data_IF_432318384877
#
_entry.id   IF_432318384877
#
_cell.length_a   1.000
_cell.length_b   1.000
_cell.length_c   1.000
_cell.angle_alpha   90.00
_cell.angle_beta   90.00
_cell.angle_gamma   90.00
#
_symmetry.space_group_name_H-M   'P 1'
#
loop_
_entity.id
_entity.type
_entity.pdbx_description
1 polymer ?
#
# COMPACT_ATOMS: atom_id res chain seq x y z
N UNK A 1 -1.23 -1.29 18.60
CA UNK A 1 -1.28 -1.58 17.69
C UNK A 1 0.18 -1.77 16.50
N UNK A 2 0.09 -2.71 15.65
CA UNK A 2 1.24 -2.94 15.14
C UNK A 2 1.03 -2.43 13.33
N UNK A 3 2.42 -1.86 13.01
CA UNK A 3 2.29 -1.76 11.70
C UNK A 3 2.35 -3.03 10.75
N UNK A 4 1.48 -3.77 10.13
CA UNK A 4 1.97 -4.68 9.40
C UNK A 4 2.60 -4.54 7.90
N UNK A 5 3.38 -5.27 7.09
CA UNK A 5 3.94 -5.19 5.90
C UNK A 5 2.43 -5.31 4.98
N UNK A 6 2.32 -4.21 4.28
CA UNK A 6 1.53 -4.01 3.23
C UNK A 6 1.89 -5.13 1.99
N UNK A 7 0.69 -5.60 1.66
CA UNK A 7 0.90 -6.02 0.40
C UNK A 7 0.32 -4.36 -0.90
N UNK A 8 1.35 -4.03 -1.47
CA UNK A 8 1.43 -2.83 -2.29
C UNK A 8 1.34 -2.00 -1.56
N UNK A 9 3.04 -1.70 -1.03
CA UNK A 9 3.52 -0.54 -0.22
C UNK A 9 2.92 0.78 -1.18
N UNK A 10 3.61 0.65 -2.09
CA UNK A 10 3.48 1.94 -3.24
C UNK A 10 2.49 1.56 -4.63
N UNK A 11 1.72 1.82 -4.99
CA UNK A 11 1.17 1.56 -6.37
C UNK A 11 1.03 2.46 -7.50
N UNK A 12 1.52 2.37 -8.31
CA UNK A 12 1.57 3.23 -9.45
C UNK A 12 0.54 2.41 -10.72
N UNK A 13 -0.69 3.25 -11.05
CA UNK A 13 -1.76 3.31 -12.35
C UNK A 13 -1.17 3.17 -13.37
N UNK A 14 -1.05 2.39 -14.29
CA UNK A 14 -0.38 3.03 -15.45
C UNK A 14 -0.57 1.65 -16.90
N UNK A 15 0.01 2.05 -17.87
CA UNK A 15 0.47 1.25 -19.15
C UNK A 15 1.58 0.85 -19.14
N UNK A 16 1.59 0.28 -17.91
CA UNK A 16 3.08 -0.46 -17.78
C UNK A 16 3.43 -1.18 -19.36
N UNK A 17 4.61 -1.00 -20.28
CA UNK A 17 5.16 -1.97 -21.08
C UNK A 17 6.52 -2.67 -20.55
N UNK A 18 5.86 -4.02 -19.74
CA UNK A 18 6.66 -4.78 -19.06
C UNK A 18 8.27 -5.57 -19.88
N UNK A 19 8.04 -5.10 -21.30
CA UNK A 19 9.01 -5.82 -22.15
C UNK A 19 10.12 -5.04 -22.10
N UNK A 20 9.94 -3.93 -21.08
CA UNK A 20 11.02 -2.50 -20.97
C UNK A 20 11.98 -3.24 -19.59
N UNK A 21 11.38 -4.22 -19.17
CA UNK A 21 12.18 -4.30 -17.86
C UNK A 21 12.94 -5.83 -17.84
N UNK A 22 13.52 -5.77 -18.56
CA UNK A 22 14.61 -7.22 -19.07
C UNK A 22 15.41 -6.56 -17.84
N UNK A 23 16.24 -7.80 -17.96
CA UNK A 23 17.19 -7.49 -16.44
C UNK A 23 18.45 -7.00 -16.69
N UNK A 24 18.96 -6.76 -18.03
CA UNK A 24 20.34 -5.34 -18.29
C UNK A 24 19.52 -3.95 -18.08
N UNK A 25 18.09 -3.64 -18.31
CA UNK A 25 17.61 -2.62 -18.33
C UNK A 25 17.46 -2.03 -16.78
N UNK A 26 16.59 -3.62 -16.10
CA UNK A 26 16.76 -3.15 -14.23
C UNK A 26 18.14 -3.04 -13.83
N UNK A 27 19.11 -3.91 -14.03
CA UNK A 27 20.60 -3.81 -13.66
C UNK A 27 21.00 -2.31 -14.09
N UNK A 28 20.68 -1.76 -14.76
CA UNK A 28 21.61 -0.63 -15.58
C UNK A 28 21.14 0.57 -14.90
N UNK A 29 19.26 0.80 -14.81
CA UNK A 29 18.53 2.04 -14.08
C UNK A 29 17.80 1.80 -13.03
N UNK A 30 17.85 0.58 -12.22
CA UNK A 30 17.33 0.59 -10.95
C UNK A 30 18.01 -0.36 -9.87
N UNK A 31 19.09 -1.12 -10.17
CA UNK A 31 20.03 -1.67 -9.21
C UNK A 31 21.47 -2.01 -10.03
N UNK A 32 22.16 -0.90 -9.95
CA UNK A 32 23.43 -0.75 -11.10
C UNK A 32 24.32 -1.33 -10.06
N UNK A 33 24.46 -1.14 -8.83
CA UNK A 33 25.49 -1.91 -8.10
C UNK A 33 25.00 -3.30 -6.62
N UNK A 34 23.43 -3.22 -7.31
CA UNK A 34 22.70 -4.79 -6.62
C UNK A 34 22.17 -6.18 -7.09
N UNK A 35 22.38 -6.87 -6.20
CA UNK A 35 21.68 -7.89 -6.77
C UNK A 35 20.24 -8.14 -6.52
N UNK A 36 19.60 -8.93 -7.57
CA UNK A 36 18.51 -8.81 -8.08
C UNK A 36 17.75 -9.98 -8.43
N UNK A 37 16.57 -10.44 -8.25
CA UNK A 37 16.31 -11.92 -8.82
C UNK A 37 14.82 -11.56 -9.77
N UNK A 38 14.51 -12.23 -10.59
CA UNK A 38 13.30 -11.81 -11.58
C UNK A 38 12.89 -13.55 -11.40
N UNK A 39 11.45 -13.35 -10.70
CA UNK A 39 10.84 -14.48 -10.69
C UNK A 39 9.68 -14.32 -11.26
N UNK A 40 8.78 -15.48 -12.21
CA UNK A 40 8.07 -15.31 -13.05
C UNK A 40 6.63 -15.78 -12.35
N UNK A 41 5.50 -15.08 -11.92
CA UNK A 41 4.60 -15.45 -10.94
C UNK A 41 3.50 -16.03 -11.77
N UNK A 42 3.54 -17.20 -11.79
CA UNK A 42 2.36 -18.23 -12.59
C UNK A 42 0.81 -18.59 -12.03
N UNK A 43 -0.21 -17.68 -12.53
CA UNK A 43 -1.49 -17.98 -12.33
C UNK A 43 -1.90 -19.17 -11.86
N UNK A 44 -2.70 -20.05 -11.27
CA UNK A 44 -2.90 -21.25 -11.16
C UNK A 44 -3.78 -21.94 -12.61
N UNK A 45 -4.25 -21.22 -13.29
CA UNK A 45 -4.98 -21.13 -14.45
C UNK A 45 -3.94 -21.07 -15.74
N UNK A 46 -3.15 -21.09 -15.56
CA UNK A 46 -1.47 -21.16 -16.31
C UNK A 46 -2.38 -20.40 -18.24
N UNK A 47 -2.53 -19.47 -17.82
CA UNK A 47 -2.90 -19.02 -19.22
C UNK A 47 -1.84 -17.64 -19.14
N UNK A 48 -0.71 -17.73 -20.34
CA UNK A 48 0.41 -16.92 -20.20
C UNK A 48 0.48 -15.35 -20.62
N UNK A 49 -0.95 -15.13 -20.69
CA UNK A 49 -1.24 -13.85 -20.84
C UNK A 49 -1.24 -13.09 -19.24
N UNK A 50 -1.07 -14.05 -18.18
CA UNK A 50 -0.85 -13.82 -16.27
C UNK A 50 0.23 -13.93 -15.80
N UNK A 51 1.47 -13.97 -17.10
CA UNK A 51 2.87 -14.07 -15.97
C UNK A 51 3.29 -13.03 -15.98
N UNK A 52 3.84 -12.63 -14.53
CA UNK A 52 3.86 -11.49 -14.65
C UNK A 52 5.08 -11.38 -13.75
N UNK A 53 6.38 -10.57 -13.99
CA UNK A 53 7.50 -10.92 -13.33
C UNK A 53 7.22 -10.28 -12.10
N UNK A 54 7.93 -10.69 -11.68
CA UNK A 54 8.51 -10.00 -9.90
C UNK A 54 9.79 -9.85 -9.99
N UNK A 55 10.41 -8.31 -9.74
CA UNK A 55 11.56 -8.05 -9.05
C UNK A 55 11.86 -8.45 -7.87
N UNK A 56 12.91 -8.74 -7.50
CA UNK A 56 13.40 -9.09 -5.79
C UNK A 56 14.55 -8.81 -5.70
N UNK A 57 14.77 -7.28 -4.79
CA UNK A 57 16.27 -6.94 -4.65
C UNK A 57 16.11 -7.46 -2.91
N UNK A 58 17.73 -7.06 -2.01
CA UNK A 58 17.49 -7.37 -0.84
C UNK A 58 16.08 -6.40 0.07
N UNK A 59 15.81 -5.37 -0.43
CA UNK A 59 15.06 -4.16 0.35
C UNK A 59 13.30 -3.76 -0.35
N UNK A 60 13.80 -4.15 -2.08
CA UNK A 60 12.28 -3.96 -2.52
C UNK A 60 12.44 -4.74 -3.45
N UNK A 61 10.50 -5.18 -3.24
CA UNK A 61 10.08 -6.50 -3.67
C UNK A 61 9.31 -5.21 -5.42
N UNK A 62 9.61 -5.79 -6.34
CA UNK A 62 7.89 -4.92 -7.67
C UNK A 62 7.57 -6.13 -8.42
N UNK A 63 6.25 -5.83 -8.51
CA UNK A 63 5.61 -6.66 -9.03
C UNK A 63 4.77 -5.90 -9.78
N UNK A 64 4.66 -6.67 -11.37
CA UNK A 64 3.53 -6.33 -12.19
C UNK A 64 2.10 -6.68 -11.78
N UNK A 65 0.98 -6.01 -11.78
CA UNK A 65 -0.08 -6.51 -11.82
C UNK A 65 -1.11 -5.76 -12.38
N UNK A 66 -1.65 -6.56 -13.52
CA UNK A 66 -2.70 -5.40 -14.64
C UNK A 66 -2.30 -4.55 -15.04
N UNK A 67 -2.63 -3.47 -15.16
CA UNK A 67 -2.15 -1.80 -15.00
C UNK A 67 -1.70 -1.50 -14.03
N UNK A 68 -0.63 -2.02 -13.07
CA UNK A 68 -0.19 -1.27 -11.88
C UNK A 68 1.07 -2.10 -11.47
N UNK A 69 1.70 -1.08 -11.42
CA UNK A 69 3.23 -1.69 -11.13
C UNK A 69 3.13 -1.27 -9.28
N UNK A 70 3.50 -2.19 -8.45
CA UNK A 70 3.64 -2.58 -6.84
C UNK A 70 4.76 -2.23 -6.95
N UNK A 71 4.89 -1.56 -5.43
CA UNK A 71 6.56 -1.89 -4.56
C UNK A 71 5.93 -2.03 -3.39
N UNK A 72 6.92 -2.94 -3.04
CA UNK A 72 6.84 -3.59 -1.58
C UNK A 72 8.14 -3.63 -0.75
N UNK A 73 7.95 -3.33 0.25
CA UNK A 73 9.10 -3.44 1.06
C UNK A 73 9.29 -4.82 2.00
N UNK A 74 10.87 -5.61 1.41
CA UNK A 74 10.96 -6.68 1.49
C UNK A 74 10.99 -6.87 3.39
N UNK A 75 11.29 -5.92 4.22
CA UNK A 75 11.12 -5.50 5.80
C UNK A 75 10.01 -4.41 5.75
N UNK A 76 9.08 -4.14 6.71
CA UNK A 76 8.55 -3.25 6.95
C UNK A 76 8.97 -1.97 7.63
N UNK A 77 10.49 -1.47 7.12
CA UNK A 77 10.88 -0.39 7.81
C UNK A 77 11.32 0.31 7.42
N UNK A 78 11.93 1.97 7.78
CA UNK A 78 11.82 3.04 7.06
C UNK A 78 13.04 3.06 6.07
N UNK A 79 14.04 2.39 6.69
CA UNK A 79 15.03 2.05 4.87
C UNK A 79 14.73 1.29 3.57
N UNK A 80 13.61 0.10 4.00
CA UNK A 80 13.04 -0.22 2.67
C UNK A 80 11.73 0.87 2.08
N UNK A 81 11.16 1.46 2.59
CA UNK A 81 10.18 2.68 1.87
C UNK A 81 10.64 4.07 1.57
N UNK A 82 12.18 4.26 2.01
CA UNK A 82 12.56 5.28 1.62
C UNK A 82 13.76 4.79 0.03
N UNK A 83 13.73 3.54 -0.03
CA UNK A 83 14.27 2.87 -1.36
C UNK A 83 13.41 2.70 -2.31
N UNK A 84 12.17 2.46 -1.55
CA UNK A 84 10.93 2.42 -2.58
C UNK A 84 10.48 3.51 -3.59
N UNK A 85 10.68 4.59 -2.80
CA UNK A 85 10.25 6.00 -3.06
C UNK A 85 11.42 6.70 -4.35
N UNK A 86 12.78 6.22 -4.17
CA UNK A 86 14.14 6.45 -4.73
C UNK A 86 14.02 5.53 -5.96
N UNK A 87 13.58 4.54 -6.03
CA UNK A 87 13.49 3.71 -7.39
C UNK A 87 11.96 3.95 -8.15
N UNK A 88 11.37 4.17 -7.35
CA UNK A 88 9.95 4.99 -7.91
C UNK A 88 10.29 6.19 -9.19
N UNK A 89 11.36 7.64 -8.17
CA UNK A 89 11.50 8.54 -8.51
C UNK A 89 12.29 8.13 -10.05
N UNK A 90 13.40 7.09 -10.03
CA UNK A 90 14.63 6.72 -10.75
C UNK A 90 13.37 6.42 -12.21
N UNK A 91 12.37 5.41 -12.08
CA UNK A 91 11.63 4.84 -12.76
C UNK A 91 10.84 6.11 -13.52
N UNK A 92 10.65 6.86 -12.87
CA UNK A 92 9.81 8.31 -13.23
C UNK A 92 10.65 8.94 -14.52
N UNK A 93 12.15 9.22 -14.23
CA UNK A 93 12.60 9.75 -15.05
C UNK A 93 13.65 9.11 -16.10
N UNK A 94 13.41 7.31 -15.85
CA UNK A 94 13.64 6.49 -17.49
C UNK A 94 12.63 6.71 -18.07
N UNK A 95 11.44 6.65 -18.04
CA UNK A 95 9.92 6.31 -18.62
C UNK A 95 9.26 7.38 -18.39
N UNK A 96 9.68 8.55 -18.60
CA UNK A 96 8.51 10.06 -18.49
C UNK A 96 7.41 9.79 -19.13
N UNK A 97 7.12 9.04 -20.23
CA UNK A 97 6.16 8.43 -21.66
C UNK A 97 5.35 7.87 -21.35
N UNK A 98 5.20 6.97 -20.11
CA UNK A 98 4.40 5.95 -19.52
C UNK A 98 3.45 6.53 -19.04
N UNK A 99 1.98 6.28 -19.84
CA UNK A 99 0.79 6.59 -19.56
C UNK A 99 0.38 6.31 -18.17
N UNK A 100 0.25 7.00 -16.65
CA UNK A 100 -0.79 6.67 -15.64
C UNK A 100 -1.54 7.61 -15.32
N UNK A 101 -1.84 7.17 -14.47
CA UNK A 101 -3.55 7.91 -14.13
C UNK A 101 -4.06 8.10 -12.76
N UNK A 102 -2.72 7.24 -11.81
CA UNK A 102 -3.02 7.71 -10.33
C UNK A 102 -1.72 6.91 -9.45
N UNK A 103 -1.55 7.46 -8.45
CA UNK A 103 -0.57 6.32 -7.25
C UNK A 103 -1.40 6.35 -6.08
N UNK A 104 -0.49 5.68 -5.01
CA UNK A 104 -1.12 5.82 -3.71
C UNK A 104 -0.46 4.32 -2.97
N UNK A 105 0.06 5.43 -1.37
CA UNK A 105 0.71 4.90 -0.58
C UNK A 105 -0.20 3.80 0.34
N UNK A 106 -0.08 2.52 0.79
CA UNK A 106 -0.76 2.02 1.27
C UNK A 106 -0.08 1.59 2.33
N UNK A 107 -0.89 1.54 4.05
CA UNK A 107 -0.25 1.36 5.25
C UNK A 107 -1.72 0.06 5.96
N UNK A 108 -1.14 -0.97 6.06
CA UNK A 108 -2.19 -1.77 7.25
C UNK A 108 -1.67 -1.91 8.46
N UNK A 109 -2.06 -1.38 9.68
CA UNK A 109 -2.14 -1.68 10.90
C UNK A 109 -3.17 -2.85 11.34
N UNK A 110 -3.02 -3.50 12.51
CA UNK A 110 -2.94 -4.40 13.60
C UNK A 110 -3.30 -3.75 14.58
N UNK A 111 -4.50 -4.18 15.05
CA UNK A 111 -4.74 -4.42 17.06
C UNK A 111 -4.91 -5.44 16.84
N UNK A 112 -4.50 -5.89 18.10
CA UNK A 112 -4.60 -7.50 18.33
C UNK A 112 -5.53 -7.18 19.94
N UNK A 113 -5.23 -6.08 20.98
CA UNK A 113 -5.69 -5.45 22.15
C UNK A 113 -7.06 -4.73 22.24
N UNK A 114 -7.87 -5.72 21.55
CA UNK A 114 -9.11 -4.81 21.24
C UNK A 114 -10.06 -4.62 22.26
N UNK A 115 -10.64 -3.35 23.20
CA UNK A 115 -11.11 -3.03 24.09
C UNK A 115 -12.41 -2.60 23.69
N UNK A 116 -13.47 -2.64 25.00
CA UNK A 116 -15.19 -2.00 24.40
C UNK A 116 -15.03 -0.52 23.76
N UNK A 117 -13.89 0.06 24.34
CA UNK A 117 -14.11 1.44 23.67
C UNK A 117 -13.60 1.60 22.43
N UNK A 118 -12.32 1.16 21.53
CA UNK A 118 -12.26 0.78 20.58
C UNK A 118 -13.55 0.24 19.76
N UNK A 119 -14.33 -0.72 19.91
CA UNK A 119 -14.85 -1.75 19.58
C UNK A 119 -16.56 -0.54 19.66
N UNK A 120 -16.65 -0.31 20.41
CA UNK A 120 -18.09 1.04 20.22
C UNK A 120 -17.52 2.35 19.33
N UNK A 121 -16.97 2.55 19.13
CA UNK A 121 -16.18 3.53 18.42
C UNK A 121 -16.60 3.24 16.82
N UNK A 122 -16.01 2.00 16.67
CA UNK A 122 -16.09 1.32 15.37
C UNK A 122 -17.90 0.96 14.72
N UNK A 123 -18.42 -0.40 16.31
CA UNK A 123 -19.34 -0.88 16.26
C UNK A 123 -20.46 -0.06 15.58
N UNK A 124 -21.83 -0.17 14.71
CA UNK A 124 -22.95 0.24 14.00
C UNK A 124 -23.89 0.39 15.30
N UNK A 125 -24.65 0.89 15.17
CA UNK A 125 -25.44 1.43 16.11
C UNK A 125 -26.67 0.37 15.65
N UNK A 126 -26.94 -0.14 14.93
CA UNK A 126 -28.27 -1.11 14.18
C UNK A 126 -27.77 -2.57 14.74
N UNK A 127 -26.81 -3.14 14.84
CA UNK A 127 -26.38 -4.48 15.02
C UNK A 127 -27.54 -4.61 16.33
N UNK A 128 -27.43 -4.09 17.35
CA UNK A 128 -28.45 -5.01 18.38
C UNK A 128 -29.86 -5.37 17.65
N UNK A 129 -30.42 -4.21 16.51
CA UNK A 129 -31.63 -4.34 16.08
C UNK A 129 -31.30 -5.83 15.07
N UNK A 130 -30.84 -5.57 14.02
CA UNK A 130 -29.93 -6.76 13.19
C UNK A 130 -30.05 -8.30 14.21
N UNK A 131 -29.61 -8.31 15.13
CA UNK A 131 -29.24 -9.28 15.89
C UNK A 131 -30.85 -9.86 16.60
N UNK A 132 -31.38 -8.86 17.17
CA UNK A 132 -32.72 -9.00 17.39
C UNK A 132 -34.16 -9.31 16.27
N UNK A 133 -33.46 -9.02 14.57
CA UNK A 133 -34.48 -9.78 13.53
C UNK A 133 -34.20 -11.17 13.55
N UNK A 134 -33.24 -11.67 13.94
CA UNK A 134 -32.89 -12.90 14.06
C UNK A 134 -31.23 -12.80 13.06
N UNK A 135 -30.23 -12.35 12.71
CA UNK A 135 -29.51 -12.12 11.96
C UNK A 135 -28.22 -12.88 12.42
N UNK A 136 -27.62 -13.61 11.81
CA UNK A 136 -26.04 -13.72 12.30
C UNK A 136 -25.33 -12.83 11.70
N UNK A 137 -24.14 -11.96 12.41
CA UNK A 137 -23.02 -11.51 12.14
C UNK A 137 -22.00 -11.76 11.84
N UNK A 138 -21.27 -12.21 10.51
CA UNK A 138 -20.30 -13.13 10.14
C UNK A 138 -19.07 -12.27 9.94
N UNK A 139 -19.54 -11.38 9.89
CA UNK A 139 -18.19 -10.63 9.36
C UNK A 139 -18.57 -8.73 9.28
N UNK A 140 -17.80 -7.71 9.53
CA UNK A 140 -17.69 -6.27 9.56
C UNK A 140 -16.50 -5.69 9.06
N UNK A 141 -17.17 -4.87 7.62
CA UNK A 141 -15.96 -4.09 7.08
C UNK A 141 -16.61 -2.22 6.80
N UNK A 142 -15.85 -1.75 7.86
CA UNK A 142 -16.25 -0.03 7.40
C UNK A 142 -15.27 0.41 6.19
N UNK A 143 -15.99 1.47 4.81
CA UNK A 143 -15.28 1.78 3.79
C UNK A 143 -15.57 3.23 4.13
N UNK A 144 -14.31 4.17 4.56
CA UNK A 144 -14.49 5.42 4.60
C UNK A 144 -13.67 6.40 2.93
N UNK A 145 -14.21 7.11 3.06
CA UNK A 145 -13.43 7.87 1.63
C UNK A 145 -13.40 9.45 1.99
N UNK A 146 -12.36 9.60 2.38
CA UNK A 146 -12.04 10.80 3.18
C UNK A 146 -11.22 12.01 2.09
N UNK A 147 -11.86 13.01 2.26
CA UNK A 147 -10.47 14.70 1.67
C UNK A 147 -9.69 15.46 2.68
N UNK A 148 -8.75 14.97 2.57
CA UNK A 148 -7.36 15.51 3.72
C UNK A 148 -6.41 16.23 3.03
N UNK A 149 -6.31 17.64 3.61
CA UNK A 149 -5.34 18.02 2.51
C UNK A 149 -5.36 18.20 1.70
N UNK A 150 -6.35 18.03 0.46
CA UNK A 150 -6.88 17.91 -0.82
C UNK A 150 -6.38 16.51 -1.49
N UNK A 151 -6.00 15.62 -0.70
CA UNK A 151 -5.85 13.98 -1.01
C UNK A 151 -7.03 13.44 -0.83
N UNK A 152 -7.06 12.32 -1.38
CA UNK A 152 -7.76 11.09 -1.16
C UNK A 152 -7.52 9.86 0.07
N UNK A 153 -7.72 9.92 1.19
CA UNK A 153 -7.71 8.42 1.91
C UNK A 153 -9.26 8.16 2.19
N UNK A 154 -8.51 6.96 1.83
CA UNK A 154 -9.52 5.58 1.53
C UNK A 154 -9.20 4.78 2.59
N UNK A 155 -10.23 4.45 4.08
CA UNK A 155 -9.80 3.71 4.96
C UNK A 155 -10.65 2.73 5.41
N UNK A 156 -9.71 1.19 4.98
CA UNK A 156 -11.41 0.09 5.01
C UNK A 156 -10.61 -0.45 6.58
N UNK A 157 -11.51 -0.29 7.33
CA UNK A 157 -11.73 -1.12 8.48
C UNK A 157 -12.14 -2.28 8.66
N UNK A 158 -11.38 -3.45 9.52
CA UNK A 158 -12.17 -4.69 9.41
C UNK A 158 -12.27 -5.14 10.89
N UNK A 159 -13.15 -5.91 11.53
CA UNK A 159 -13.44 -6.23 12.55
C UNK A 159 -13.55 -7.36 12.96
N UNK A 160 -12.23 -8.32 13.15
CA UNK A 160 -12.29 -9.29 13.30
C UNK A 160 -12.18 -9.98 14.75
N UNK A 161 -12.63 -11.28 15.03
CA UNK A 161 -12.59 -11.82 16.65
C UNK A 161 -11.70 -11.63 17.37
N UNK A 162 -10.49 -11.28 16.93
CA UNK A 162 -9.63 -11.06 17.60
C UNK A 162 -8.60 -9.85 17.69
N UNK A 163 -9.16 -9.29 16.33
CA UNK A 163 -8.03 -8.31 16.25
C UNK A 163 -9.06 -6.74 15.17
N UNK A 164 -8.87 -6.09 14.68
CA UNK A 164 -8.90 -4.66 14.35
C UNK A 164 -7.81 -4.36 13.35
N UNK A 165 -8.07 -5.01 11.58
CA UNK A 165 -7.35 -3.61 10.68
C UNK A 165 -7.89 -2.63 10.38
N UNK A 166 -6.71 -1.99 10.34
CA UNK A 166 -6.99 -0.49 9.52
C UNK A 166 -5.54 -0.72 8.28
N UNK A 167 -6.30 -0.52 6.72
CA UNK A 167 -5.85 -0.51 5.49
C UNK A 167 -6.12 0.88 5.30
N UNK A 168 -4.82 1.73 5.09
CA UNK A 168 -5.10 3.23 4.89
C UNK A 168 -4.86 3.12 3.08
N UNK A 169 -5.26 3.83 2.45
CA UNK A 169 -4.34 4.14 1.24
C UNK A 169 -4.40 6.00 1.01
N UNK A 170 -3.68 6.14 0.80
CA UNK A 170 -3.45 7.70 0.39
C UNK A 170 -3.61 7.98 -1.20
N UNK A 171 -4.72 8.22 -1.57
CA UNK A 171 -4.48 8.00 -2.80
C UNK A 171 -4.44 9.67 -3.84
N UNK A 172 -3.49 9.26 -5.02
CA UNK A 172 -3.12 11.10 -5.88
C UNK A 172 -3.80 10.64 -6.84
N UNK A 173 -4.43 11.52 -7.42
CA UNK A 173 -4.77 12.17 -9.24
C UNK A 173 -3.39 12.31 -10.04
N UNK A 174 -3.10 11.66 -11.26
CA UNK A 174 -2.02 12.35 -11.92
C UNK A 174 -2.03 12.27 -13.18
N UNK A 175 -1.58 13.08 -14.39
CA UNK A 175 -2.07 12.45 -15.49
C UNK A 175 -0.68 11.97 -16.40
N UNK A 176 0.55 12.12 -15.74
CA UNK A 176 1.92 11.86 -16.19
C UNK A 176 3.11 11.36 -15.57
N UNK A 177 3.86 11.04 -15.47
CA UNK A 177 5.14 10.69 -14.44
C UNK A 177 6.32 11.81 -14.00
N UNK A 178 5.72 12.90 -14.36
CA UNK A 178 6.26 14.36 -14.53
C UNK A 178 5.61 15.04 -13.11
N UNK A 179 3.82 15.14 -13.27
CA UNK A 179 3.12 14.81 -12.10
C UNK A 179 3.57 13.88 -10.73
N UNK A 180 3.51 12.61 -11.21
CA UNK A 180 3.97 11.69 -10.07
C UNK A 180 5.12 11.95 -9.25
N UNK A 181 6.81 12.03 -9.93
CA UNK A 181 7.49 12.62 -9.44
C UNK A 181 7.66 13.87 -9.00
N UNK A 182 6.97 15.04 -9.16
CA UNK A 182 6.60 15.99 -8.20
C UNK A 182 5.57 16.08 -7.08
N UNK A 183 4.70 15.03 -7.22
CA UNK A 183 3.60 14.51 -6.21
C UNK A 183 4.50 13.38 -5.14
N UNK A 184 5.35 12.88 -5.54
CA UNK A 184 6.07 11.98 -4.45
C UNK A 184 7.35 12.52 -3.91
N UNK A 185 7.54 13.47 -4.35
CA UNK A 185 9.32 14.44 -3.92
C UNK A 185 8.16 15.19 -3.06
N UNK A 186 7.23 15.94 -2.83
CA UNK A 186 6.78 16.76 -2.41
C UNK A 186 6.20 16.08 -1.00
N UNK A 187 5.56 15.20 -1.24
CA UNK A 187 5.63 14.40 0.09
C UNK A 187 5.53 12.82 -0.03
N UNK A 188 6.56 12.61 0.94
CA UNK A 188 7.67 11.35 1.15
C UNK A 188 6.19 10.33 1.21
N UNK A 189 7.07 8.95 1.03
CA UNK A 189 5.99 7.56 1.57
C UNK A 189 6.11 7.73 3.23
N UNK A 190 7.41 7.95 3.87
CA UNK A 190 7.25 7.99 4.87
C UNK A 190 6.82 9.25 5.66
N UNK A 191 6.45 10.53 5.14
CA UNK A 191 5.65 11.41 5.62
C UNK A 191 3.67 10.85 6.02
N UNK A 192 3.72 10.36 4.72
CA UNK A 192 2.26 9.15 4.79
C UNK A 192 2.28 8.63 5.84
N UNK A 193 3.25 7.77 6.12
CA UNK A 193 3.27 6.72 7.00
C UNK A 193 3.00 7.62 8.47
N UNK A 194 3.62 8.65 8.24
CA UNK A 194 3.22 9.22 9.72
C UNK A 194 2.36 10.10 9.51
N UNK A 195 1.41 10.15 8.97
CA UNK A 195 -0.09 10.85 8.69
C UNK A 195 -0.59 9.75 8.83
N UNK A 196 -0.30 8.53 8.56
CA UNK A 196 -1.67 6.85 9.14
C UNK A 196 -1.64 7.13 10.30
N UNK A 197 -0.33 7.13 10.83
CA UNK A 197 -0.22 6.42 12.62
C UNK A 197 -0.83 7.90 13.36
N UNK A 198 -0.71 8.99 12.96
CA UNK A 198 -1.29 9.95 13.45
C UNK A 198 -2.64 10.18 13.51
N UNK A 199 -3.22 9.59 12.15
CA UNK A 199 -4.92 9.64 11.99
C UNK A 199 -5.25 8.60 13.03
N UNK A 200 -4.76 7.51 13.20
CA UNK A 200 -5.48 6.32 13.73
C UNK A 200 -4.90 6.41 15.32
N UNK A 201 -4.00 7.16 15.95
CA UNK A 201 -3.89 7.64 16.87
C UNK A 201 -4.65 8.61 17.53
N UNK A 202 -4.63 9.50 16.69
CA UNK A 202 -5.97 10.63 17.25
C UNK A 202 -7.22 10.16 17.43
N UNK A 203 -7.99 9.62 15.91
CA UNK A 203 -9.06 8.94 15.92
C UNK A 203 -9.50 7.60 16.11
N UNK A 204 -8.75 6.40 16.82
CA UNK A 204 -8.83 5.67 17.83
C UNK A 204 -8.71 5.28 19.00
N UNK A 205 -7.66 6.41 19.30
CA UNK A 205 -6.64 6.73 20.81
C UNK A 205 -5.94 5.11 21.00
N UNK A 206 -5.72 4.75 19.55
CA UNK A 206 -4.30 3.80 19.67
C UNK A 206 -3.01 4.23 19.66
N UNK A 207 -1.81 3.41 19.84
CA UNK A 207 -0.39 3.96 20.11
C UNK A 207 0.36 2.48 19.31
N UNK A 208 1.17 2.91 18.73
CA UNK A 208 2.34 2.55 17.86
C UNK A 208 3.16 1.23 18.71
N UNK A 209 3.19 0.31 18.66
CA UNK A 209 3.85 -0.81 19.31
C UNK A 209 5.37 -0.89 18.28
N UNK A 210 6.41 -1.08 19.38
CA UNK A 210 7.79 -1.01 18.85
C UNK A 210 8.44 0.32 17.90
N UNK A 211 8.02 1.47 17.97
CA UNK A 211 9.42 2.27 17.63
C UNK A 211 10.95 2.08 18.69
N UNK A 212 11.63 1.31 18.63
CA UNK A 212 12.87 1.47 18.92
C UNK A 212 13.21 0.79 17.57
N UNK A 213 13.93 1.44 16.50
CA UNK A 213 15.44 1.60 15.83
C UNK A 213 15.16 1.37 14.32
#
# INVERSE_FOLDING_TARGET
MKLSKPSNALVVVGGWNRYIFTQDWIKRYLFPEEEFKIDMLVSQDFNAQFISPRILSKEVEILFQENRLNFNPVENNNENLDRIQEIALQLADYLPHTPVTGYGANFLFTENEINDDLINLIRPRDLEKIEQFGGLLTGEQYNRNLVLNGRILNTIIRLEEESVDFDLNFHFNIRNLVEFKAGISETSILELKQEAIQFITEIYSLELEGEDE
#
